data_IF_472692470158
#
_entry.id   IF_472692470158
#
_cell.length_a   1.000
_cell.length_b   1.000
_cell.length_c   1.000
_cell.angle_alpha   90.00
_cell.angle_beta   90.00
_cell.angle_gamma   90.00
#
_symmetry.space_group_name_H-M   'P 1'
#
loop_
_entity.id
_entity.type
_entity.pdbx_description
1 polymer ?
#
# COMPACT_ATOMS: atom_id res chain seq x y z
N UNK A 1 15.48 12.44 -0.61
CA UNK A 1 14.33 12.29 -2.49
C UNK A 1 14.67 10.92 -2.65
N UNK A 2 13.29 10.15 -2.98
CA UNK A 2 13.50 8.80 -3.34
C UNK A 2 14.52 8.60 -4.78
N UNK A 3 14.49 7.63 -5.20
CA UNK A 3 15.60 6.99 -6.18
C UNK A 3 15.21 5.71 -6.86
N UNK A 4 15.60 5.04 -8.05
CA UNK A 4 15.76 3.98 -8.47
C UNK A 4 15.80 2.69 -7.52
N UNK A 5 17.08 3.28 -6.65
CA UNK A 5 17.44 2.66 -5.67
C UNK A 5 16.50 1.79 -4.53
N UNK A 6 15.87 2.35 -4.16
CA UNK A 6 14.60 2.38 -3.12
C UNK A 6 13.74 1.85 -3.39
N UNK A 7 13.55 0.82 -4.27
CA UNK A 7 12.40 -0.06 -4.63
C UNK A 7 12.29 -0.96 -3.89
N UNK A 8 12.78 -1.59 -3.39
CA UNK A 8 13.02 -2.40 -2.23
C UNK A 8 12.10 -1.78 -1.15
N UNK A 9 12.35 -0.61 -0.59
CA UNK A 9 11.83 0.16 0.43
C UNK A 9 10.22 0.76 0.28
N UNK A 10 10.18 1.26 -1.32
CA UNK A 10 8.65 2.35 -1.38
C UNK A 10 8.04 1.88 -2.79
N UNK A 11 8.58 0.51 -3.10
CA UNK A 11 7.99 0.00 -4.30
C UNK A 11 8.50 0.93 -5.72
N UNK A 12 8.36 0.25 -6.70
CA UNK A 12 8.74 0.55 -7.98
C UNK A 12 8.21 2.00 -8.42
N UNK A 13 6.64 1.87 -8.25
CA UNK A 13 5.84 3.65 -8.59
C UNK A 13 6.27 4.55 -8.03
N UNK A 14 6.86 4.39 -6.79
CA UNK A 14 7.32 5.47 -5.81
C UNK A 14 8.96 5.91 -6.43
N UNK A 15 9.43 4.85 -6.59
CA UNK A 15 10.97 4.60 -6.86
C UNK A 15 10.73 5.95 -8.01
N UNK A 16 10.41 5.41 -9.23
CA UNK A 16 10.32 6.13 -10.18
C UNK A 16 9.84 7.00 -10.37
N UNK A 17 9.07 7.76 -9.27
CA UNK A 17 8.43 9.28 -9.59
C UNK A 17 9.82 9.81 -8.53
N UNK A 18 9.82 9.33 -7.88
CA UNK A 18 11.71 9.92 -7.06
C UNK A 18 12.58 10.23 -8.43
N UNK A 19 12.95 9.41 -9.21
CA UNK A 19 14.01 9.58 -9.89
C UNK A 19 13.51 10.50 -10.81
N UNK A 20 12.38 10.03 -11.85
CA UNK A 20 11.48 11.78 -12.34
C UNK A 20 11.64 12.72 -11.49
N UNK A 21 11.37 13.52 -10.47
CA UNK A 21 11.41 14.73 -9.76
C UNK A 21 13.12 14.61 -9.81
N UNK A 22 14.13 13.90 -9.94
CA UNK A 22 15.53 14.47 -9.39
C UNK A 22 16.15 14.50 -11.30
N UNK A 23 15.78 14.02 -12.28
CA UNK A 23 16.23 13.93 -13.09
C UNK A 23 15.37 14.68 -14.20
N UNK A 24 14.27 15.36 -14.10
CA UNK A 24 13.90 16.01 -15.50
C UNK A 24 14.20 17.35 -15.02
N UNK A 25 14.47 17.90 -16.59
CA UNK A 25 15.12 19.06 -16.89
C UNK A 25 14.02 20.15 -16.07
N UNK A 26 14.16 21.62 -15.86
CA UNK A 26 13.17 22.80 -15.15
C UNK A 26 12.65 22.88 -16.52
N UNK A 27 11.41 23.06 -16.03
CA UNK A 27 9.91 23.08 -16.86
C UNK A 27 9.22 22.26 -16.98
N UNK A 28 9.43 21.14 -16.42
CA UNK A 28 9.07 19.56 -16.48
C UNK A 28 8.47 19.30 -15.41
N UNK A 29 7.25 19.56 -14.81
CA UNK A 29 6.45 19.01 -13.94
C UNK A 29 5.75 17.62 -13.56
N UNK A 30 6.33 17.40 -11.97
CA UNK A 30 6.16 15.62 -11.77
C UNK A 30 5.49 16.14 -10.66
N UNK A 31 4.32 15.88 -10.34
CA UNK A 31 3.67 15.82 -8.82
C UNK A 31 4.39 15.74 -7.94
N UNK A 32 4.58 16.45 -6.97
CA UNK A 32 4.94 15.98 -5.25
C UNK A 32 3.92 14.87 -4.57
N UNK A 33 4.69 14.55 -3.58
CA UNK A 33 4.29 13.40 -3.03
C UNK A 33 5.22 13.15 -1.46
N UNK A 34 4.93 12.71 -0.81
CA UNK A 34 5.36 11.45 0.24
C UNK A 34 4.88 10.07 -0.12
N UNK A 35 5.89 9.23 0.67
CA UNK A 35 5.52 7.52 0.46
C UNK A 35 5.95 6.95 1.74
N UNK A 36 4.90 6.29 2.35
CA UNK A 36 5.08 5.28 3.66
C UNK A 36 6.15 4.53 3.49
N UNK A 37 6.50 3.58 3.48
CA UNK A 37 7.85 2.41 3.74
C UNK A 37 7.13 1.09 3.68
N UNK A 38 7.63 0.25 3.07
CA UNK A 38 7.41 -1.42 2.95
C UNK A 38 7.84 -1.92 4.30
N UNK A 39 8.54 -1.40 5.23
CA UNK A 39 8.55 -1.43 6.73
C UNK A 39 7.74 -1.01 7.74
N UNK A 40 6.83 0.43 6.92
CA UNK A 40 6.46 0.77 8.08
C UNK A 40 4.66 0.00 7.80
N UNK A 41 4.72 -0.55 6.51
CA UNK A 41 3.48 -1.59 6.19
C UNK A 41 3.36 -2.48 7.17
N UNK A 42 4.38 -3.35 7.18
CA UNK A 42 4.77 -4.65 7.97
C UNK A 42 4.53 -4.16 9.34
N UNK A 43 4.84 -2.84 10.36
CA UNK A 43 4.79 -2.34 11.52
C UNK A 43 2.66 -2.40 11.82
N UNK A 44 2.41 -1.95 10.74
CA UNK A 44 1.34 -1.53 10.79
C UNK A 44 0.00 -2.94 10.58
N UNK A 45 0.63 -3.82 10.08
CA UNK A 45 0.19 -5.43 10.06
C UNK A 45 0.78 -6.04 11.47
N UNK A 46 1.60 -5.37 11.84
CA UNK A 46 2.00 -6.26 13.28
C UNK A 46 1.80 -5.78 14.33
N UNK A 47 1.14 -4.60 14.44
CA UNK A 47 0.22 -3.42 15.31
C UNK A 47 -0.82 -4.81 15.66
N UNK A 48 -0.76 -4.85 17.55
CA UNK A 48 -1.80 -5.54 17.87
C UNK A 48 -2.44 -6.18 17.21
N UNK A 49 -1.54 -7.51 16.56
CA UNK A 49 -1.17 -8.78 16.24
C UNK A 49 -2.09 -9.24 14.95
N UNK A 50 -2.54 -7.77 14.53
CA UNK A 50 -3.37 -8.20 13.25
C UNK A 50 -2.59 -9.13 12.34
N UNK A 51 -1.59 -9.71 12.00
CA UNK A 51 -0.63 -9.96 11.17
C UNK A 51 -1.02 -11.58 11.22
N UNK A 52 -0.83 -11.69 12.82
CA UNK A 52 -1.46 -13.11 13.25
C UNK A 52 -2.63 -13.73 12.86
N UNK A 53 -3.78 -12.87 12.78
CA UNK A 53 -5.43 -12.84 12.64
C UNK A 53 -5.52 -13.31 11.50
N UNK A 54 -4.67 -12.86 10.17
CA UNK A 54 -5.06 -12.93 8.55
C UNK A 54 -4.39 -13.91 9.06
N UNK A 55 -3.10 -14.46 9.13
CA UNK A 55 -2.27 -15.74 8.87
C UNK A 55 -2.79 -16.97 9.39
N UNK A 56 -3.63 -16.31 10.49
CA UNK A 56 -4.61 -17.84 10.74
C UNK A 56 -6.00 -17.94 9.89
N UNK A 57 -6.20 -17.08 8.98
CA UNK A 57 -6.98 -16.83 8.25
C UNK A 57 -6.87 -17.37 6.99
N UNK A 58 -5.57 -16.81 6.25
CA UNK A 58 -5.01 -17.69 5.49
C UNK A 58 -4.88 -19.44 5.01
N UNK A 59 -4.24 -19.18 6.52
CA UNK A 59 -3.91 -20.69 6.58
C UNK A 59 -4.51 -22.00 6.29
N UNK A 60 -6.06 -21.46 6.55
CA UNK A 60 -7.29 -22.80 6.78
C UNK A 60 -7.74 -22.18 5.26
N UNK A 61 -7.57 -21.59 4.57
CA UNK A 61 -8.23 -20.91 3.40
C UNK A 61 -7.95 -22.21 2.28
N UNK A 62 -8.80 -22.93 1.55
CA UNK A 62 -8.80 -23.40 0.29
C UNK A 62 -8.96 -22.27 -1.01
N UNK A 63 -7.96 -22.03 -1.72
CA UNK A 63 -8.01 -20.93 -2.76
C UNK A 63 -8.91 -21.50 -4.19
N UNK A 64 -9.11 -22.70 -4.27
CA UNK A 64 -9.98 -22.95 -5.39
C UNK A 64 -10.88 -22.94 -4.96
N UNK A 65 -12.05 -23.23 -3.63
CA UNK A 65 -13.31 -22.73 -3.10
C UNK A 65 -13.00 -21.17 -3.28
N UNK A 66 -13.90 -20.63 -4.40
CA UNK A 66 -13.84 -19.27 -5.21
C UNK A 66 -14.99 -18.43 -3.70
N UNK A 67 -16.22 -19.50 -3.54
CA UNK A 67 -16.75 -18.88 -2.05
C UNK A 67 -16.42 -18.24 -0.82
N UNK A 68 -15.30 -19.82 -0.45
CA UNK A 68 -13.96 -19.17 0.79
C UNK A 68 -12.96 -18.25 0.78
N UNK A 69 -12.70 -18.19 -0.68
CA UNK A 69 -11.89 -17.18 -1.01
C UNK A 69 -12.17 -15.82 -1.01
N UNK A 70 -13.61 -15.81 -1.06
CA UNK A 70 -14.31 -14.14 -1.62
C UNK A 70 -14.81 -13.98 0.16
N UNK A 71 -15.02 -14.21 0.97
CA UNK A 71 -15.64 -14.69 2.39
C UNK A 71 -13.88 -14.47 3.21
N UNK A 72 -13.11 -15.07 2.79
CA UNK A 72 -11.52 -14.85 3.69
C UNK A 72 -10.87 -13.50 3.30
N UNK A 73 -11.28 -12.91 1.79
CA UNK A 73 -10.50 -11.99 1.47
C UNK A 73 -11.72 -10.85 2.23
N UNK A 74 -13.03 -10.56 1.96
CA UNK A 74 -13.72 -9.42 3.14
C UNK A 74 -13.34 -9.50 3.81
N UNK A 75 -13.19 -10.35 5.17
CA UNK A 75 -13.17 -10.79 6.47
C UNK A 75 -11.44 -10.13 6.63
N UNK A 76 -10.48 -10.53 5.65
CA UNK A 76 -9.30 -10.05 5.97
C UNK A 76 -9.39 -8.45 5.79
N UNK A 77 -9.84 -7.85 4.51
CA UNK A 77 -9.61 -6.59 4.31
C UNK A 77 -10.63 -5.62 5.55
N UNK A 78 -11.85 -6.08 5.78
CA UNK A 78 -12.53 -5.55 6.95
C UNK A 78 -11.28 -5.02 8.43
N UNK A 79 -10.62 -6.27 8.93
CA UNK A 79 -9.39 -6.44 9.80
C UNK A 79 -8.64 -5.36 9.39
N UNK A 80 -8.11 -5.35 7.82
CA UNK A 80 -6.84 -4.04 7.77
C UNK A 80 -7.49 -2.52 8.43
N UNK A 81 -8.84 -2.59 7.29
CA UNK A 81 -9.62 -1.03 7.53
C UNK A 81 -9.72 -0.56 8.65
N UNK A 82 -10.21 -1.57 9.71
CA UNK A 82 -10.82 -1.46 11.02
C UNK A 82 -9.59 -1.04 12.08
N UNK A 83 -8.27 -1.95 11.61
CA UNK A 83 -6.73 -1.03 12.48
C UNK A 83 -6.31 -0.22 12.30
N UNK A 84 -6.59 0.53 13.47
CA UNK A 84 -5.48 2.04 13.99
C UNK A 84 -3.92 1.45 13.61
N UNK A 85 -3.81 3.26 12.90
CA UNK A 85 -2.12 2.99 12.77
C UNK A 85 -1.84 3.06 13.94
N UNK A 86 -0.63 2.63 13.88
CA UNK A 86 0.74 3.03 15.09
C UNK A 86 0.54 4.64 15.30
N UNK A 87 0.73 5.06 16.42
CA UNK A 87 0.81 6.38 16.87
C UNK A 87 1.91 7.32 15.89
N UNK A 88 2.83 6.89 15.99
CA UNK A 88 4.48 7.19 15.66
C UNK A 88 4.01 7.10 14.25
N UNK A 89 3.46 6.13 13.57
CA UNK A 89 2.98 5.95 11.97
C UNK A 89 2.27 7.13 11.55
N UNK A 90 1.26 7.22 12.96
CA UNK A 90 -0.05 8.23 11.97
C UNK A 90 0.36 9.42 12.13
N UNK A 91 1.29 9.79 13.08
CA UNK A 91 2.13 11.31 13.11
C UNK A 91 2.64 11.64 11.85
N UNK A 92 3.77 10.46 11.99
CA UNK A 92 4.56 10.79 10.45
C UNK A 92 3.88 10.69 9.46
N UNK A 93 2.46 10.19 9.02
CA UNK A 93 1.75 10.55 7.71
C UNK A 93 1.11 12.10 8.35
N UNK A 94 0.86 12.60 9.01
CA UNK A 94 0.13 13.95 9.24
C UNK A 94 1.34 15.13 9.33
N UNK A 95 2.58 14.85 9.78
CA UNK A 95 3.40 15.65 9.34
C UNK A 95 4.04 15.48 8.10
N UNK A 96 3.61 14.86 7.28
CA UNK A 96 4.04 14.57 5.85
C UNK A 96 3.21 15.56 4.78
N UNK A 97 1.72 15.35 5.10
CA UNK A 97 0.45 15.72 5.00
C UNK A 97 0.76 17.07 4.57
N UNK A 98 0.70 17.84 6.40
CA UNK A 98 0.41 19.21 6.50
C UNK A 98 1.89 19.75 5.26
N UNK A 99 2.98 19.35 5.36
CA UNK A 99 4.03 19.46 4.46
C UNK A 99 3.75 19.33 3.22
N UNK A 100 3.08 18.57 2.37
CA UNK A 100 3.12 18.55 1.10
C UNK A 100 1.59 19.54 0.68
N UNK A 101 0.86 19.46 1.81
CA UNK A 101 0.01 20.48 1.56
C UNK A 101 -0.30 21.80 1.84
N UNK A 102 0.57 22.27 2.20
CA UNK A 102 1.25 23.84 2.35
C UNK A 102 0.04 24.80 2.81
N UNK A 103 -0.97 23.88 3.74
CA UNK A 103 -1.76 24.92 4.29
C UNK A 103 -3.28 25.55 3.40
N UNK A 104 -2.87 24.62 2.27
CA UNK A 104 -4.01 24.55 1.01
C UNK A 104 -5.09 23.56 1.32
N UNK A 105 -6.43 24.05 2.19
CA UNK A 105 -7.49 23.40 2.71
C UNK A 105 -8.10 22.37 1.26
N UNK A 106 -8.41 23.09 0.46
CA UNK A 106 -8.70 22.66 -1.39
C UNK A 106 -8.08 21.74 -1.82
N UNK A 107 -6.86 21.94 -1.63
CA UNK A 107 -5.67 20.76 -2.44
C UNK A 107 -6.75 19.49 -2.48
N UNK A 108 -6.12 18.62 -3.87
CA UNK A 108 -6.75 17.36 -3.86
C UNK A 108 -5.32 16.23 -3.95
N UNK A 109 -5.48 14.66 -3.60
CA UNK A 109 -4.56 14.20 -3.69
C UNK A 109 -4.90 12.73 -4.45
N UNK A 110 -4.04 12.29 -5.25
CA UNK A 110 -3.86 10.80 -5.27
C UNK A 110 -3.13 9.79 -4.16
N UNK A 111 -4.22 8.79 -3.51
CA UNK A 111 -3.49 7.55 -3.01
C UNK A 111 -3.44 6.34 -3.53
N UNK A 112 -2.25 6.36 -3.71
CA UNK A 112 -2.08 4.72 -4.40
C UNK A 112 -0.74 3.98 -3.68
N UNK A 113 -1.15 2.89 -4.27
CA UNK A 113 0.02 1.41 -3.80
C UNK A 113 0.96 1.79 -4.66
N UNK A 114 2.13 1.03 -3.92
CA UNK A 114 3.83 1.06 -4.87
C UNK A 114 3.90 -0.29 -4.03
N UNK A 115 3.94 -1.22 -4.95
CA UNK A 115 4.16 -3.06 -4.38
C UNK A 115 5.96 -2.71 -4.69
N UNK A 116 6.52 -3.49 -3.50
CA UNK A 116 7.86 -3.81 -3.25
C UNK A 116 7.90 -4.95 -4.80
N UNK A 117 6.92 -5.73 -5.01
CA UNK A 117 6.94 -7.17 -6.12
C UNK A 117 6.05 -7.15 -6.97
N UNK A 118 6.11 -5.68 -7.23
CA UNK A 118 5.24 -5.22 -8.56
C UNK A 118 5.55 -6.00 -9.98
N UNK A 119 6.98 -5.64 -10.30
CA UNK A 119 7.53 -6.29 -11.05
C UNK A 119 8.58 -6.70 -11.10
N UNK A 120 8.69 -8.39 -10.38
CA UNK A 120 9.75 -9.32 -10.37
C UNK A 120 9.71 -10.10 -12.01
N UNK A 121 10.79 -10.64 -12.30
CA UNK A 121 11.28 -11.20 -13.68
C UNK A 121 9.84 -12.05 -13.60
N UNK A 122 9.54 -12.99 -13.11
CA UNK A 122 8.61 -13.85 -12.81
C UNK A 122 7.35 -14.00 -12.61
N UNK A 123 7.26 -12.24 -11.89
CA UNK A 123 5.93 -12.35 -11.72
C UNK A 123 5.36 -11.04 -11.53
N UNK A 124 3.99 -10.25 -12.01
CA UNK A 124 3.38 -9.41 -11.63
C UNK A 124 2.29 -9.22 -11.50
N UNK A 125 2.48 -8.21 -10.40
CA UNK A 125 0.96 -7.82 -9.48
C UNK A 125 0.48 -6.99 -9.67
N UNK A 126 0.65 -6.21 -10.99
CA UNK A 126 -0.02 -5.21 -12.20
C UNK A 126 -1.36 -5.08 -12.02
N UNK A 127 -2.24 -4.35 -11.98
CA UNK A 127 -3.57 -4.19 -11.43
C UNK A 127 -4.11 -4.82 -10.80
N UNK A 128 -3.64 -4.98 -9.53
CA UNK A 128 -4.19 -5.65 -8.54
C UNK A 128 -4.38 -4.83 -7.34
N UNK A 129 -4.12 -3.66 -7.52
CA UNK A 129 -3.78 -2.49 -6.42
C UNK A 129 -4.77 -1.08 -6.68
N UNK A 130 -5.20 -1.28 -5.67
CA UNK A 130 -6.20 0.21 -5.84
C UNK A 130 -5.30 1.90 -5.68
N UNK A 131 -6.34 2.55 -6.66
CA UNK A 131 -5.70 3.71 -6.80
C UNK A 131 -7.13 4.92 -6.47
N UNK A 132 -6.33 5.78 -5.68
CA UNK A 132 -7.62 6.27 -4.72
C UNK A 132 -7.74 7.81 -5.75
N UNK A 133 -8.68 8.61 -6.16
CA UNK A 133 -7.91 9.86 -6.90
C UNK A 133 -9.09 10.81 -6.16
N UNK A 134 -9.17 12.26 -5.90
CA UNK A 134 -9.86 13.66 -5.69
C UNK A 134 -9.46 13.57 -3.79
N UNK A 135 -9.24 12.81 -3.25
CA UNK A 135 -8.64 12.38 -1.92
C UNK A 135 -8.58 14.06 -1.11
N UNK A 136 -9.38 14.52 0.12
CA UNK A 136 -9.58 15.45 0.75
C UNK A 136 -8.94 15.45 2.09
N UNK A 137 -7.93 16.04 3.05
CA UNK A 137 -7.99 16.20 4.09
C UNK A 137 -7.28 14.96 4.49
N UNK A 138 -6.25 14.98 5.91
CA UNK A 138 -5.83 14.11 6.45
C UNK A 138 -6.53 12.80 6.48
N UNK A 139 -7.93 12.86 7.75
CA UNK A 139 -8.77 12.08 7.81
C UNK A 139 -9.10 10.85 6.44
N UNK A 140 -9.17 11.42 5.25
CA UNK A 140 -9.71 10.85 4.05
C UNK A 140 -8.40 10.34 3.79
N UNK A 141 -6.80 11.11 3.48
CA UNK A 141 -5.85 10.60 2.92
C UNK A 141 -5.90 8.91 3.94
N UNK A 142 -6.06 9.10 5.37
CA UNK A 142 -5.41 7.90 6.45
C UNK A 142 -6.42 6.75 6.15
N UNK A 143 -8.19 7.58 5.73
CA UNK A 143 -9.03 5.99 5.23
C UNK A 143 -8.75 5.20 4.28
N UNK A 144 -8.19 6.52 3.22
CA UNK A 144 -7.70 5.32 1.67
C UNK A 144 -6.39 4.83 1.58
N UNK A 145 -5.40 5.37 2.92
CA UNK A 145 -4.51 4.26 2.93
C UNK A 145 -4.64 2.88 3.45
N UNK A 146 -5.44 2.87 4.63
CA UNK A 146 -5.75 1.47 5.04
C UNK A 146 -6.64 1.12 3.57
N UNK A 147 -7.66 1.07 2.78
CA UNK A 147 -7.64 1.06 1.32
C UNK A 147 -6.73 0.33 0.67
N UNK A 148 -6.37 0.87 0.55
CA UNK A 148 -4.65 0.78 0.13
C UNK A 148 -3.94 -0.67 0.23
N UNK A 149 -3.94 -0.62 1.89
CA UNK A 149 -3.18 -1.48 2.61
C UNK A 149 -3.83 -3.04 2.44
N UNK A 150 -5.60 -2.66 2.64
CA UNK A 150 -6.50 -4.03 2.31
C UNK A 150 -6.75 -4.77 1.00
N UNK A 151 -6.29 -3.81 -0.02
CA UNK A 151 -5.97 -4.49 -1.29
C UNK A 151 -5.16 -5.48 -1.90
N UNK A 152 -3.94 -5.89 -1.24
CA UNK A 152 -3.56 -6.91 -1.25
C UNK A 152 -3.69 -7.93 -0.66
N UNK A 153 -5.50 -7.75 -0.09
CA UNK A 153 -6.02 -8.97 0.21
C UNK A 153 -7.09 -8.97 -0.63
N UNK A 154 -7.43 -9.18 -1.57
CA UNK A 154 -8.43 -8.84 -2.41
C UNK A 154 -8.16 -10.48 -3.28
N UNK A 155 -9.41 -10.55 -3.42
CA UNK A 155 -9.35 -12.37 -4.02
C UNK A 155 -8.12 -12.70 -5.16
N UNK A 156 -8.36 -12.03 -6.27
CA UNK A 156 -7.17 -12.11 -6.99
C UNK A 156 -6.10 -11.84 -6.59
N UNK A 157 -5.46 -11.19 -5.81
CA UNK A 157 -4.08 -10.93 -5.33
C UNK A 157 -3.48 -12.02 -3.91
N UNK A 158 -4.87 -12.38 -3.47
CA UNK A 158 -4.76 -13.82 -2.86
C UNK A 158 -4.45 -15.22 -3.59
N UNK A 159 -5.14 -15.50 -4.68
CA UNK A 159 -5.15 -16.50 -5.17
C UNK A 159 -3.55 -16.75 -6.25
N UNK A 160 -3.50 -15.64 -6.34
CA UNK A 160 -2.27 -15.33 -7.36
C UNK A 160 -1.11 -15.53 -6.51
N UNK A 161 -0.91 -14.83 -5.68
CA UNK A 161 0.08 -15.64 -4.65
C UNK A 161 0.51 -16.87 -4.18
N UNK A 162 -1.06 -17.46 -3.56
CA UNK A 162 -0.73 -18.90 -3.63
C UNK A 162 -0.29 -19.51 -4.88
N UNK A 163 -1.02 -19.71 -5.95
CA UNK A 163 -0.30 -19.81 -6.87
C UNK A 163 0.90 -19.81 -7.69
N UNK A 164 1.90 -18.92 -7.42
CA UNK A 164 2.71 -18.27 -7.64
C UNK A 164 3.69 -19.22 -6.77
N UNK A 165 3.28 -19.84 -5.59
CA UNK A 165 4.07 -19.67 -4.36
C UNK A 165 5.14 -18.66 -3.45
N UNK A 166 3.82 -17.70 -3.74
CA UNK A 166 4.44 -16.45 -2.57
C UNK A 166 4.43 -16.58 -1.31
N UNK A 167 5.04 -16.63 -0.28
CA UNK A 167 4.60 -16.21 0.99
C UNK A 167 3.81 -14.71 1.20
N UNK A 168 2.31 -14.93 1.92
CA UNK A 168 2.02 -13.04 1.88
C UNK A 168 2.56 -12.34 2.35
N UNK A 169 3.53 -12.52 3.60
CA UNK A 169 4.61 -11.45 3.48
C UNK A 169 5.62 -11.24 3.04
N UNK A 170 6.02 -12.00 1.92
CA UNK A 170 7.03 -11.39 1.14
C UNK A 170 6.49 -10.34 0.20
N UNK A 171 5.34 -9.68 -0.22
CA UNK A 171 4.67 -8.62 -0.61
C UNK A 171 4.56 -7.72 0.33
N UNK A 172 5.22 -6.50 0.28
CA UNK A 172 4.77 -5.04 1.39
C UNK A 172 4.25 -4.06 0.00
N UNK A 173 3.39 -3.19 0.80
CA UNK A 173 3.77 -2.16 0.43
C UNK A 173 3.64 -0.42 0.47
N UNK A 174 3.97 0.49 -0.30
CA UNK A 174 4.03 1.52 0.60
C UNK A 174 2.90 2.65 -0.09
#
# INVERSE_FOLDING_TARGET
KLRMTDVESVGGKNASLGEMISQLPTGVRVPTGFATTAHAFREFLAYDGLVDKINARLDKLDTEDVRALAEAGAEIRAMVEAQPFPADLQKAITEAFATLSEGNAAATFAVRSSATAEDLPDASFAGQQETFLNVHGIDEVLHKMKEVFASLYNDRAISYRVHKGFAHADVALS
#
